data_IF_917865877879
#
_entry.id   IF_917865877879
#
_cell.length_a   1.000
_cell.length_b   1.000
_cell.length_c   1.000
_cell.angle_alpha   90.00
_cell.angle_beta   90.00
_cell.angle_gamma   90.00
#
_symmetry.space_group_name_H-M   'P 1'
#
loop_
_entity.id
_entity.type
_entity.pdbx_description
1 polymer ?
#
# COMPACT_ATOMS: atom_id res chain seq x y z
N UNK A 1 12.93 1.00 -7.32
CA UNK A 1 11.93 1.81 -7.44
C UNK A 1 10.94 1.65 -6.23
N UNK A 2 10.33 3.02 -5.96
CA UNK A 2 9.18 2.55 -4.92
C UNK A 2 8.31 2.34 -5.45
N UNK A 3 6.94 1.72 -5.17
CA UNK A 3 5.26 1.47 -5.33
C UNK A 3 5.23 2.43 -5.23
N UNK A 4 4.11 3.01 -6.03
CA UNK A 4 2.80 3.88 -6.21
C UNK A 4 1.99 4.18 -4.56
N UNK A 5 1.99 3.23 -3.60
CA UNK A 5 1.67 3.50 -2.26
C UNK A 5 2.51 4.28 -1.70
N UNK A 6 3.66 3.84 -1.76
CA UNK A 6 4.45 4.43 -0.91
C UNK A 6 4.91 6.08 -1.30
N UNK A 7 4.89 6.73 -2.30
CA UNK A 7 4.86 7.70 -3.22
C UNK A 7 3.44 8.46 -2.42
N UNK A 8 2.43 7.85 -2.70
CA UNK A 8 1.14 8.49 -2.26
C UNK A 8 1.17 8.97 -0.88
N UNK A 9 1.87 7.88 0.45
CA UNK A 9 1.76 7.64 1.85
C UNK A 9 3.13 9.05 2.01
N UNK A 10 3.79 9.47 1.09
CA UNK A 10 5.41 9.90 1.51
C UNK A 10 6.17 8.83 2.59
N UNK A 11 6.59 7.47 2.08
CA UNK A 11 6.63 6.99 2.39
C UNK A 11 8.06 6.02 2.41
N UNK A 12 9.20 6.00 2.81
CA UNK A 12 10.53 4.73 2.25
C UNK A 12 9.94 3.80 1.65
N UNK A 13 10.38 3.34 0.49
CA UNK A 13 10.08 1.86 0.00
C UNK A 13 11.07 0.93 0.05
N UNK A 14 11.53 0.24 0.41
CA UNK A 14 11.69 -1.03 0.49
C UNK A 14 12.20 -1.93 -0.73
N UNK A 15 12.69 -2.90 -0.60
CA UNK A 15 12.48 -4.68 -1.81
C UNK A 15 11.39 -5.20 -0.88
N UNK A 16 11.77 -5.07 0.49
CA UNK A 16 10.79 -6.08 1.38
C UNK A 16 9.50 -5.21 1.70
N UNK A 17 9.10 -4.00 0.77
CA UNK A 17 7.82 -3.34 0.77
C UNK A 17 6.20 -3.87 0.91
N UNK A 18 5.51 -4.06 2.18
CA UNK A 18 4.39 -4.83 2.61
C UNK A 18 3.17 -4.24 1.38
N UNK A 19 3.09 -2.87 1.32
CA UNK A 19 2.51 -2.39 -0.03
C UNK A 19 2.61 -2.76 -1.31
N UNK A 20 3.64 -3.35 -1.72
CA UNK A 20 4.09 -3.37 -3.05
C UNK A 20 2.87 -4.50 -3.76
N UNK A 21 2.81 -5.90 -2.94
CA UNK A 21 2.14 -6.63 -3.22
C UNK A 21 0.51 -6.38 -3.53
N UNK A 22 0.06 -5.68 -2.24
CA UNK A 22 -1.04 -5.20 -2.52
C UNK A 22 -2.00 -4.56 -3.30
N UNK A 23 -0.69 -3.58 -4.33
CA UNK A 23 -0.97 -3.05 -5.82
C UNK A 23 -1.26 -3.80 -6.58
N UNK A 24 -0.15 -5.00 -6.24
CA UNK A 24 0.56 -5.46 -8.43
C UNK A 24 -0.80 -6.15 -9.21
N UNK A 25 -1.85 -6.06 -8.64
CA UNK A 25 -3.33 -6.72 -9.02
C UNK A 25 -3.59 -5.52 -9.85
N UNK A 26 -3.58 -4.15 -9.23
CA UNK A 26 -4.10 -3.07 -10.10
C UNK A 26 -3.32 -2.83 -10.91
N UNK A 27 -3.75 -2.51 -12.26
CA UNK A 27 -3.13 -2.29 -13.30
C UNK A 27 -2.48 -0.95 -13.76
N UNK A 28 -3.20 0.13 -13.50
CA UNK A 28 -2.47 1.48 -13.32
C UNK A 28 -2.19 1.75 -12.45
N UNK A 29 -1.05 3.01 -12.20
CA UNK A 29 0.00 3.65 -11.30
C UNK A 29 -1.38 4.82 -10.64
N UNK A 30 -2.40 5.26 -11.89
CA UNK A 30 -2.86 5.91 -11.22
C UNK A 30 -4.50 5.64 -10.48
N UNK A 31 -4.99 4.20 -10.56
CA UNK A 31 -5.37 3.34 -9.94
C UNK A 31 -5.59 3.25 -8.70
N UNK A 32 -3.63 2.62 -8.70
CA UNK A 32 -3.32 2.24 -7.19
C UNK A 32 -2.78 3.25 -6.45
N UNK A 33 -2.90 4.94 -6.94
CA UNK A 33 -2.63 6.04 -6.38
C UNK A 33 -4.02 6.46 -6.13
N UNK A 34 -5.20 6.16 -6.52
CA UNK A 34 -6.85 6.53 -5.77
C UNK A 34 -6.70 5.67 -5.24
N UNK A 35 -6.65 4.10 -5.11
CA UNK A 35 -7.16 3.15 -4.34
C UNK A 35 -6.53 3.33 -3.07
N UNK A 36 -4.87 3.38 -2.92
CA UNK A 36 -4.17 4.07 -1.53
C UNK A 36 -4.53 5.40 -1.02
N UNK A 37 -4.69 6.33 -1.79
CA UNK A 37 -5.47 7.48 -1.18
C UNK A 37 -6.97 7.29 -0.28
N UNK A 38 -7.81 6.69 -1.21
CA UNK A 38 -8.82 6.17 -0.21
C UNK A 38 -8.81 5.70 0.75
N UNK A 39 -8.30 4.68 1.15
CA UNK A 39 -8.09 3.72 2.27
C UNK A 39 -7.12 4.33 2.88
N UNK A 40 -6.16 5.21 2.87
CA UNK A 40 -5.68 6.13 3.73
C UNK A 40 -6.24 7.03 4.44
N UNK A 41 -7.14 7.39 3.88
CA UNK A 41 -8.26 8.52 4.17
C UNK A 41 -9.16 8.01 5.26
N UNK A 42 -9.44 6.51 5.23
CA UNK A 42 -10.61 5.81 6.13
C UNK A 42 -9.45 5.64 7.49
N UNK A 43 -8.36 4.92 7.30
CA UNK A 43 -7.02 4.29 8.18
C UNK A 43 -6.32 5.39 9.04
N UNK A 44 -6.21 6.42 7.98
CA UNK A 44 -4.66 7.24 8.39
C UNK A 44 -3.45 6.25 8.21
N UNK A 45 -2.60 7.06 8.36
CA UNK A 45 -1.09 6.27 7.35
C UNK A 45 -0.52 5.12 8.42
N UNK A 46 -0.68 5.75 9.92
CA UNK A 46 -0.63 4.20 11.39
C UNK A 46 -1.30 3.26 10.99
N UNK A 47 -3.16 3.59 10.80
CA UNK A 47 -3.94 2.75 10.95
C UNK A 47 -3.82 1.68 9.29
N UNK A 48 -3.24 1.62 8.33
CA UNK A 48 -3.48 1.26 7.18
C UNK A 48 -2.41 0.18 7.54
N UNK A 49 -0.60 1.06 8.33
CA UNK A 49 0.27 -0.19 8.18
C UNK A 49 0.11 -0.81 9.24
N UNK A 50 -0.43 -0.93 10.11
CA UNK A 50 -0.72 -1.41 10.95
C UNK A 50 -1.81 -3.32 10.83
N UNK A 51 -2.76 -2.25 9.81
CA UNK A 51 -4.04 -3.05 9.34
C UNK A 51 -3.19 -4.55 8.14
N UNK A 52 -2.25 -4.21 7.18
CA UNK A 52 -2.08 -5.00 6.44
C UNK A 52 -0.78 -5.77 6.96
N UNK A 53 0.46 -4.98 7.94
CA UNK A 53 1.22 -6.10 8.93
C UNK A 53 0.71 -7.31 9.48
N UNK A 54 -0.47 -7.00 10.01
CA UNK A 54 -1.72 -8.18 11.06
C UNK A 54 -2.06 -9.16 10.21
N UNK A 55 -1.88 -8.75 9.07
CA UNK A 55 -2.80 -10.22 8.15
C UNK A 55 -1.54 -10.88 7.26
N UNK A 56 -1.39 -12.42 7.87
CA UNK A 56 -0.56 -12.50 7.01
C UNK A 56 0.22 -13.06 6.21
N UNK A 57 1.30 -13.13 5.04
CA UNK A 57 1.51 -12.65 3.90
C UNK A 57 0.78 -13.71 3.03
N UNK A 58 0.82 -14.77 2.98
CA UNK A 58 -0.27 -15.95 2.89
C UNK A 58 -1.84 -15.17 2.31
N UNK A 59 -2.52 -14.10 3.04
CA UNK A 59 -3.52 -13.87 3.06
C UNK A 59 -3.50 -12.32 2.39
N UNK A 60 -2.41 -11.67 2.44
CA UNK A 60 -2.30 -10.12 1.93
C UNK A 60 -2.50 -10.06 0.72
N UNK A 61 -3.21 -9.04 -0.30
CA UNK A 61 -3.89 -9.55 -1.59
C UNK A 61 -2.38 -8.89 -2.24
#
# INVERSE_FOLDING_TARGET
MSCNGCRVLRKGCSDTCILRPCLQWIETPEAQGHATVFVAKFFGRAGLMSFISNVPETQRP
#
